data_IF_645912872802
#
_entry.id   IF_645912872802
#
_cell.length_a   1.000
_cell.length_b   1.000
_cell.length_c   1.000
_cell.angle_alpha   90.00
_cell.angle_beta   90.00
_cell.angle_gamma   90.00
#
_symmetry.space_group_name_H-M   'P 1'
#
loop_
_entity.id
_entity.type
_entity.pdbx_description
1 polymer ?
#
# COMPACT_ATOMS: atom_id res chain seq x y z
N UNK A 1 3.44 -24.69 -19.90
CA UNK A 1 2.30 -23.76 -19.87
C UNK A 1 2.85 -22.36 -21.08
N UNK A 2 2.69 -21.98 -21.73
CA UNK A 2 3.44 -21.05 -22.55
C UNK A 2 3.83 -19.91 -21.98
N UNK A 3 4.57 -18.62 -21.52
CA UNK A 3 4.23 -17.55 -21.21
C UNK A 3 3.84 -16.78 -22.11
N UNK A 4 3.16 -15.78 -21.92
CA UNK A 4 2.72 -14.69 -22.97
C UNK A 4 2.91 -13.39 -22.12
N UNK A 5 4.14 -12.91 -22.79
CA UNK A 5 4.31 -11.04 -22.75
C UNK A 5 3.34 -10.17 -23.06
N UNK A 6 2.62 -9.74 -22.37
CA UNK A 6 1.46 -8.04 -23.04
C UNK A 6 2.33 -7.06 -22.48
N UNK A 7 2.66 -6.13 -23.31
CA UNK A 7 2.59 -4.52 -22.76
C UNK A 7 2.09 -3.80 -21.75
N UNK A 8 2.69 -3.30 -20.28
CA UNK A 8 1.54 -2.62 -19.77
C UNK A 8 1.16 -1.42 -20.27
N UNK A 9 -0.43 -1.30 -19.61
CA UNK A 9 -1.15 -0.61 -20.13
C UNK A 9 -1.03 0.85 -18.63
N UNK A 10 0.08 1.69 -18.60
CA UNK A 10 -0.04 2.42 -17.17
C UNK A 10 -1.36 3.36 -17.23
N UNK A 11 -1.95 4.35 -18.23
CA UNK A 11 -3.04 4.80 -18.32
C UNK A 11 -4.20 4.29 -18.10
N UNK A 12 -4.51 3.07 -19.09
CA UNK A 12 -5.72 2.48 -18.18
C UNK A 12 -5.61 1.68 -16.50
N UNK A 13 -4.64 1.29 -16.36
CA UNK A 13 -4.85 1.15 -14.66
C UNK A 13 -4.86 2.33 -14.06
N UNK A 14 -4.28 3.85 -13.86
CA UNK A 14 -4.47 4.78 -13.75
C UNK A 14 -6.00 4.97 -13.84
N UNK A 15 -6.67 4.79 -14.80
CA UNK A 15 -8.02 5.31 -15.31
C UNK A 15 -8.70 4.46 -14.33
N UNK A 16 -8.52 2.78 -14.30
CA UNK A 16 -9.34 2.30 -13.32
C UNK A 16 -8.96 2.32 -11.89
N UNK A 17 -7.75 2.78 -11.32
CA UNK A 17 -7.40 3.47 -9.98
C UNK A 17 -8.36 4.48 -9.39
N UNK A 18 -8.63 5.41 -10.69
CA UNK A 18 -9.77 6.47 -9.64
C UNK A 18 -11.10 6.32 -9.76
N UNK A 19 -11.89 5.47 -10.74
CA UNK A 19 -12.98 5.16 -10.92
C UNK A 19 -13.23 3.99 -9.60
N UNK A 20 -12.17 3.54 -9.04
CA UNK A 20 -12.37 2.72 -7.95
C UNK A 20 -12.48 3.54 -6.51
N UNK A 21 -11.71 4.51 -6.83
CA UNK A 21 -11.83 5.56 -5.45
C UNK A 21 -12.64 6.69 -5.69
N UNK A 22 -13.39 6.84 -7.13
CA UNK A 22 -14.67 7.65 -7.04
C UNK A 22 -15.80 6.60 -5.91
N UNK A 23 -16.08 5.64 -6.21
CA UNK A 23 -16.69 4.62 -5.55
C UNK A 23 -16.35 4.33 -4.01
N UNK A 24 -15.33 4.74 -3.97
CA UNK A 24 -14.81 4.93 -2.45
C UNK A 24 -15.16 6.04 -1.57
N UNK A 25 -15.04 7.32 -1.81
CA UNK A 25 -15.53 8.67 -2.06
C UNK A 25 -17.29 8.74 -1.46
N UNK A 26 -17.87 7.88 -2.03
CA UNK A 26 -19.34 7.52 -1.69
C UNK A 26 -19.24 7.29 -0.68
N UNK A 27 -18.35 6.72 -0.29
CA UNK A 27 -18.61 6.01 1.59
C UNK A 27 -18.12 6.81 2.23
N UNK A 28 -17.20 7.35 2.19
CA UNK A 28 -16.61 8.55 2.94
C UNK A 28 -15.59 9.48 2.38
N UNK A 29 -15.19 10.51 3.08
CA UNK A 29 -14.59 11.36 2.04
C UNK A 29 -12.79 11.17 2.90
N UNK A 30 -12.54 9.99 3.39
CA UNK A 30 -11.19 9.72 4.35
C UNK A 30 -10.81 8.50 3.55
N UNK A 31 -10.35 8.78 2.62
CA UNK A 31 -9.73 7.61 1.33
C UNK A 31 -8.55 8.24 1.37
N UNK A 32 -7.27 7.16 1.82
CA UNK A 32 -5.87 7.44 1.38
C UNK A 32 -4.96 6.55 0.65
N UNK A 33 -4.76 7.24 -0.34
CA UNK A 33 -3.65 6.22 -1.26
C UNK A 33 -3.03 5.85 -1.00
N UNK A 34 -2.55 4.30 -0.96
CA UNK A 34 -1.26 3.71 -0.60
C UNK A 34 -0.15 3.29 -1.62
N UNK A 35 -0.98 2.63 -3.05
CA UNK A 35 -0.47 2.77 -4.13
C UNK A 35 -1.50 3.09 -5.28
N UNK A 36 -0.99 2.39 -6.72
CA UNK A 36 -2.06 2.70 -7.53
C UNK A 36 -3.43 2.24 -7.53
N UNK A 37 -3.44 0.90 -7.03
CA UNK A 37 -4.46 -0.55 -6.58
C UNK A 37 -4.56 -0.26 -5.25
N UNK A 38 -3.96 0.45 -4.05
CA UNK A 38 -4.48 0.29 -2.86
C UNK A 38 -4.95 1.36 -2.04
N UNK A 39 -6.12 1.85 -1.23
CA UNK A 39 -6.16 2.50 -0.59
C UNK A 39 -6.65 1.79 0.57
N UNK A 40 -6.48 2.86 1.72
CA UNK A 40 -7.20 2.68 2.98
C UNK A 40 -8.39 4.00 2.83
N UNK A 41 -9.50 3.26 4.05
CA UNK A 41 -10.71 3.95 4.05
C UNK A 41 -11.28 4.08 5.56
N UNK A 42 -11.33 5.43 5.97
CA UNK A 42 -11.97 5.23 7.69
C UNK A 42 -13.49 5.50 6.93
N UNK A 43 -13.90 4.22 7.75
CA UNK A 43 -15.42 4.46 7.36
C UNK A 43 -16.41 4.23 9.05
N UNK A 44 -15.31 4.67 10.02
CA UNK A 44 -16.54 5.22 11.26
C UNK A 44 -18.07 5.78 11.26
N UNK A 45 -17.56 6.92 10.46
CA UNK A 45 -18.04 7.93 10.26
C UNK A 45 -19.27 7.62 9.63
N UNK A 46 -19.61 6.56 8.29
CA UNK A 46 -20.22 6.22 7.77
C UNK A 46 -21.12 5.20 8.11
N UNK A 47 -20.93 4.58 9.07
CA UNK A 47 -21.65 3.63 10.02
C UNK A 47 -23.21 3.47 9.95
N UNK A 48 -23.43 4.55 10.62
CA UNK A 48 -25.34 4.88 10.35
C UNK A 48 -25.56 4.82 8.48
N UNK A 49 -24.77 5.09 8.14
CA UNK A 49 -25.58 5.74 6.44
C UNK A 49 -25.34 4.53 6.02
N UNK A 50 -24.16 2.97 5.74
CA UNK A 50 -24.11 2.26 5.05
C UNK A 50 -24.05 0.92 6.32
N UNK A 51 -23.90 0.71 7.40
CA UNK A 51 -23.25 -0.53 8.14
C UNK A 51 -22.04 -0.26 8.59
N UNK A 52 -21.70 -1.54 9.36
CA UNK A 52 -20.65 -1.20 9.78
C UNK A 52 -19.08 -1.91 8.47
N UNK A 53 -17.79 -1.75 9.01
CA UNK A 53 -17.07 -2.21 8.43
C UNK A 53 -16.82 -3.04 7.68
N UNK A 54 -17.65 -3.98 7.55
CA UNK A 54 -17.60 -5.65 7.06
C UNK A 54 -18.63 -5.35 5.83
N UNK A 55 -20.21 -4.72 7.15
CA UNK A 55 -20.88 -4.57 5.89
C UNK A 55 -20.34 -3.59 4.51
N UNK A 56 -19.76 -2.67 4.90
CA UNK A 56 -19.06 -1.83 3.57
C UNK A 56 -18.51 -2.38 2.81
N UNK A 57 -17.20 -3.35 3.75
CA UNK A 57 -16.33 -3.79 2.54
C UNK A 57 -16.96 -4.86 1.61
N UNK A 58 -18.35 -5.65 2.26
CA UNK A 58 -18.97 -6.55 1.10
C UNK A 58 -19.82 -5.45 0.01
N UNK A 59 -20.06 -4.57 0.33
CA UNK A 59 -21.32 -3.63 -0.64
C UNK A 59 -19.99 -3.17 -1.91
N UNK A 60 -18.74 -2.49 -1.09
CA UNK A 60 -17.86 -2.20 -1.64
C UNK A 60 -16.90 -3.37 -2.86
N UNK A 61 -16.96 -4.61 -1.95
CA UNK A 61 -16.74 -5.62 -3.34
C UNK A 61 -17.44 -5.66 -4.44
N UNK A 62 -18.59 -6.16 -4.00
CA UNK A 62 -19.65 -6.27 -4.82
C UNK A 62 -19.56 -5.36 -6.06
N UNK A 63 -19.37 -3.95 -5.90
CA UNK A 63 -19.84 -2.73 -6.72
C UNK A 63 -19.07 -2.94 -7.86
N UNK A 64 -17.76 -2.87 -6.82
CA UNK A 64 -16.34 -3.26 -7.84
C UNK A 64 -16.34 -3.92 -8.93
N UNK A 65 -17.08 -5.32 -8.49
CA UNK A 65 -17.14 -6.35 -9.15
C UNK A 65 -18.24 -6.13 -10.63
N UNK A 66 -19.28 -5.09 -10.29
CA UNK A 66 -20.57 -4.97 -11.00
C UNK A 66 -20.13 -3.77 -11.86
N UNK A 67 -19.65 -2.86 -11.14
CA UNK A 67 -19.94 -1.58 -12.54
C UNK A 67 -18.20 -1.84 -13.01
N UNK A 68 -17.47 -1.84 -11.79
CA UNK A 68 -15.16 -2.51 -13.03
C UNK A 68 -15.48 -3.16 -13.81
N UNK A 69 -15.85 -4.30 -13.13
CA UNK A 69 -15.74 -5.80 -13.71
C UNK A 69 -14.10 -6.26 -12.71
N UNK A 70 -14.17 -5.49 -11.65
CA UNK A 70 -12.46 -6.18 -11.00
C UNK A 70 -12.98 -6.86 -9.91
N UNK A 71 -11.94 -7.67 -9.49
CA UNK A 71 -12.28 -8.20 -7.83
C UNK A 71 -11.26 -7.44 -6.97
N UNK A 72 -11.89 -7.27 -5.90
CA UNK A 72 -10.70 -6.92 -4.81
C UNK A 72 -11.27 -7.59 -3.44
N UNK A 73 -10.08 -7.61 -2.99
CA UNK A 73 -9.54 -8.44 -1.56
C UNK A 73 -9.72 -7.27 -0.43
N UNK A 74 -10.38 -7.28 0.75
CA UNK A 74 -10.62 -6.04 1.70
C UNK A 74 -10.02 -6.13 2.56
N UNK A 75 -9.81 -5.84 3.42
CA UNK A 75 -8.94 -6.27 4.84
C UNK A 75 -9.86 -4.74 6.26
N UNK A 76 -10.55 -5.50 6.91
CA UNK A 76 -11.25 -4.93 8.09
C UNK A 76 -11.01 -4.81 9.06
N UNK A 77 -10.30 -3.89 10.11
CA UNK A 77 -9.48 -3.86 11.09
C UNK A 77 -9.82 -2.61 11.76
N UNK A 78 -9.20 -2.02 12.72
CA UNK A 78 -9.30 -1.32 13.64
C UNK A 78 -8.06 -0.54 13.70
N UNK A 79 -6.73 -0.72 12.61
CA UNK A 79 -5.43 0.21 12.06
C UNK A 79 -5.29 -0.21 10.87
N UNK A 80 -4.72 0.68 10.13
CA UNK A 80 -4.25 0.74 8.92
C UNK A 80 -3.36 -0.64 8.48
N UNK A 81 -2.36 -0.91 9.61
CA UNK A 81 -1.55 -1.86 9.11
C UNK A 81 -2.54 -3.35 9.68
N UNK A 82 -2.97 -3.86 10.39
CA UNK A 82 -4.18 -4.81 10.16
C UNK A 82 -5.29 -5.22 8.80
N UNK A 83 -5.50 -3.57 8.77
CA UNK A 83 -6.16 -3.84 7.31
C UNK A 83 -5.88 -4.58 6.61
N UNK A 84 -4.60 -3.61 5.71
CA UNK A 84 -3.62 -4.26 4.81
C UNK A 84 -3.10 -5.68 5.23
N UNK A 85 -2.78 -6.35 6.47
CA UNK A 85 -2.63 -7.49 6.60
C UNK A 85 -4.29 -8.95 6.11
N UNK A 86 -5.16 -7.89 6.50
CA UNK A 86 -6.26 -8.62 6.22
C UNK A 86 -6.58 -8.35 4.76
N UNK A 87 -6.77 -7.56 3.98
CA UNK A 87 -6.42 -7.49 2.37
C UNK A 87 -5.49 -8.42 2.02
N UNK A 88 -4.77 -9.19 2.40
CA UNK A 88 -3.83 -9.97 1.58
C UNK A 88 -4.01 -11.52 2.19
N UNK A 89 -4.91 -11.34 3.36
CA UNK A 89 -4.90 -12.96 4.33
C UNK A 89 -5.87 -14.04 2.95
N UNK A 90 -6.37 -13.27 2.58
CA UNK A 90 -7.58 -14.32 1.47
C UNK A 90 -8.23 -13.71 0.74
N UNK A 91 -6.82 -13.31 -0.44
CA UNK A 91 -6.93 -13.50 -1.93
C UNK A 91 -7.49 -14.67 -2.85
N UNK A 92 -7.90 -14.57 -3.99
CA UNK A 92 -8.67 -13.12 -4.41
C UNK A 92 -10.47 -13.17 -3.99
N UNK A 93 -10.97 -11.44 -3.95
CA UNK A 93 -12.42 -11.54 -3.84
C UNK A 93 -12.48 -12.21 -2.62
N UNK A 94 -11.99 -11.45 -1.96
CA UNK A 94 -12.61 -11.38 -0.62
C UNK A 94 -12.54 -10.19 0.40
N UNK A 95 -13.78 -10.48 1.79
CA UNK A 95 -12.96 -10.00 2.84
C UNK A 95 -12.56 -11.00 4.07
N UNK A 96 -11.34 -9.93 5.02
CA UNK A 96 -11.00 -10.33 5.97
C UNK A 96 -11.71 -9.42 6.93
N UNK A 97 -11.95 -9.82 8.06
CA UNK A 97 -12.00 -9.10 9.45
C UNK A 97 -11.06 -9.38 10.43
N UNK A 98 -10.08 -8.71 11.10
CA UNK A 98 -9.44 -8.43 12.30
C UNK A 98 -9.68 -7.38 13.01
N UNK A 99 -10.60 -7.86 14.17
CA UNK A 99 -10.67 -7.36 15.35
C UNK A 99 -9.86 -7.50 16.45
N UNK A 100 -9.31 -6.66 17.34
CA UNK A 100 -8.42 -7.02 18.64
C UNK A 100 -8.67 -8.26 18.84
N UNK A 101 -9.98 -9.26 19.00
CA UNK A 101 -9.71 -10.50 19.74
C UNK A 101 -9.07 -11.48 19.12
N UNK A 102 -8.79 -10.94 17.42
CA UNK A 102 -8.22 -11.88 16.52
C UNK A 102 -6.19 -11.66 16.79
N UNK A 103 -5.99 -11.16 17.61
CA UNK A 103 -4.58 -10.44 17.47
C UNK A 103 -3.67 -11.60 18.05
N UNK A 104 -4.01 -12.08 19.35
CA UNK A 104 -2.71 -13.26 19.44
C UNK A 104 -3.47 -14.61 18.84
N UNK A 105 -4.98 -15.05 18.68
CA UNK A 105 -5.70 -16.15 18.10
C UNK A 105 -5.12 -16.90 16.52
N UNK A 106 -5.17 -15.32 16.12
CA UNK A 106 -4.55 -15.49 14.44
C UNK A 106 -3.16 -14.85 13.98
N UNK A 107 -3.21 -13.27 14.11
CA UNK A 107 -2.64 -12.23 13.65
C UNK A 107 -0.94 -13.01 13.92
N UNK A 108 -0.95 -12.88 15.12
CA UNK A 108 0.97 -13.17 15.79
C UNK A 108 1.05 -14.83 15.43
N UNK A 109 0.20 -15.49 14.90
CA UNK A 109 0.74 -16.52 14.05
C UNK A 109 0.88 -16.61 13.09
N UNK A 110 0.86 -15.10 12.12
CA UNK A 110 1.07 -15.06 10.56
C UNK A 110 2.75 -15.04 10.67
N UNK A 111 3.33 -15.43 9.34
CA UNK A 111 4.83 -15.21 9.27
C UNK A 111 4.67 -13.24 9.42
N UNK A 112 6.37 -13.24 9.79
CA UNK A 112 6.65 -12.04 10.28
C UNK A 112 6.61 -11.21 8.93
N UNK A 113 6.97 -11.86 7.84
CA UNK A 113 6.89 -11.02 6.58
C UNK A 113 5.76 -10.52 6.05
N UNK A 114 4.44 -11.07 6.41
CA UNK A 114 3.41 -10.58 6.05
C UNK A 114 2.75 -9.73 6.82
N UNK A 115 3.56 -8.90 7.60
CA UNK A 115 3.91 -7.37 8.55
C UNK A 115 4.00 -6.53 7.65
N UNK A 116 3.36 -5.29 7.08
CA UNK A 116 3.95 -4.21 6.44
C UNK A 116 4.97 -4.08 7.00
N UNK A 117 6.54 -3.72 5.44
CA UNK A 117 7.37 -2.95 6.13
C UNK A 117 8.33 -4.10 6.30
N UNK A 118 8.31 -5.35 6.38
CA UNK A 118 9.07 -6.71 6.32
C UNK A 118 9.40 -6.84 5.12
N UNK A 119 10.63 -6.36 4.47
CA UNK A 119 10.96 -7.14 3.14
C UNK A 119 12.13 -8.21 3.38
N UNK A 120 12.61 -8.42 2.42
CA UNK A 120 13.26 -9.98 2.69
C UNK A 120 14.56 -9.69 3.32
N UNK A 121 15.03 -8.26 3.28
CA UNK A 121 16.37 -8.09 4.17
C UNK A 121 16.23 -8.16 5.69
N UNK A 122 14.84 -7.39 5.98
CA UNK A 122 14.05 -7.28 7.06
C UNK A 122 13.89 -8.63 7.64
N UNK A 123 13.14 -9.62 6.71
CA UNK A 123 12.74 -11.09 7.38
C UNK A 123 14.04 -11.50 7.56
N UNK A 124 15.26 -11.89 6.54
CA UNK A 124 16.74 -12.04 6.90
C UNK A 124 16.96 -11.82 8.02
N UNK A 125 17.04 -11.15 8.52
CA UNK A 125 17.99 -10.57 9.70
C UNK A 125 16.75 -11.07 10.96
N UNK A 126 15.72 -10.88 11.03
CA UNK A 126 14.56 -11.26 12.20
C UNK A 126 14.73 -13.09 12.46
N UNK A 127 14.37 -13.64 10.66
CA UNK A 127 15.45 -15.18 11.38
C UNK A 127 16.07 -15.69 11.54
N UNK A 128 17.36 -14.51 11.58
CA UNK A 128 18.79 -14.98 12.50
C UNK A 128 18.86 -15.00 13.68
N UNK A 129 17.74 -14.52 14.24
CA UNK A 129 17.34 -13.73 15.71
C UNK A 129 16.52 -14.82 16.19
N UNK A 130 15.66 -15.59 15.39
CA UNK A 130 14.70 -16.95 15.64
C UNK A 130 13.33 -16.34 15.67
N UNK A 131 13.35 -14.88 15.49
CA UNK A 131 12.04 -14.10 15.21
C UNK A 131 11.48 -14.33 14.17
N UNK A 132 10.42 -15.58 13.88
CA UNK A 132 9.49 -16.11 12.60
C UNK A 132 8.30 -15.39 12.57
N UNK A 133 7.44 -14.84 13.21
CA UNK A 133 6.10 -14.69 13.41
C UNK A 133 5.82 -13.20 13.85
N UNK A 134 4.95 -12.74 13.73
CA UNK A 134 4.38 -11.24 13.67
C UNK A 134 4.44 -11.73 15.54
N UNK A 135 3.94 -12.52 16.26
CA UNK A 135 4.09 -12.51 17.52
C UNK A 135 5.35 -12.60 18.13
N UNK A 136 6.06 -13.12 17.56
CA UNK A 136 7.44 -13.15 18.05
C UNK A 136 8.17 -11.80 18.08
N UNK A 137 7.58 -11.02 16.86
CA UNK A 137 8.00 -9.58 17.48
C UNK A 137 7.30 -8.52 18.05
N UNK A 138 5.87 -9.07 18.70
CA UNK A 138 5.29 -8.03 19.48
C UNK A 138 5.65 -8.65 21.25
N UNK A 139 6.39 -9.86 21.28
CA UNK A 139 6.75 -10.31 22.64
C UNK A 139 8.45 -10.25 22.72
N UNK A 140 8.66 -9.49 21.88
CA UNK A 140 10.15 -9.32 22.27
C UNK A 140 9.98 -7.64 22.71
N UNK A 141 11.33 -7.52 23.25
CA UNK A 141 11.36 -6.17 24.20
C UNK A 141 12.18 -4.83 23.31
N UNK A 142 11.31 -4.17 23.07
CA UNK A 142 11.23 -3.14 22.78
C UNK A 142 12.73 -2.13 22.39
N UNK A 143 13.57 -2.35 23.31
CA UNK A 143 15.14 -2.18 23.13
C UNK A 143 15.81 -2.74 22.50
N UNK A 144 15.45 -4.47 22.60
CA UNK A 144 16.15 -5.15 21.88
C UNK A 144 16.02 -4.87 20.06
N UNK A 145 14.40 -4.22 19.61
CA UNK A 145 13.94 -4.63 18.24
C UNK A 145 14.72 -3.48 17.73
N UNK A 146 14.88 -1.90 18.79
CA UNK A 146 15.81 -0.86 18.07
C UNK A 146 16.71 -1.34 18.09
N UNK A 147 17.80 -1.83 18.93
CA UNK A 147 18.95 -2.63 18.68
C UNK A 147 19.35 -3.10 17.87
N UNK A 148 18.42 -3.93 17.12
CA UNK A 148 18.63 -4.71 16.17
C UNK A 148 18.21 -4.34 14.51
N UNK A 149 17.11 -3.39 14.17
CA UNK A 149 16.88 -2.82 13.14
C UNK A 149 16.69 -1.52 13.46
N UNK A 150 17.06 -0.53 14.46
CA UNK A 150 17.04 0.90 14.22
C UNK A 150 15.32 0.90 14.10
N UNK A 151 15.24 2.47 13.90
CA UNK A 151 14.10 2.80 13.69
C UNK A 151 12.75 2.05 13.08
N UNK A 152 13.17 1.49 12.15
CA UNK A 152 11.99 0.22 11.55
C UNK A 152 11.95 -0.82 12.84
N UNK A 153 12.82 -1.53 13.45
CA UNK A 153 12.44 -1.90 14.34
C UNK A 153 11.27 -1.72 15.99
N UNK A 154 11.07 -0.62 15.40
CA UNK A 154 10.77 0.15 16.77
C UNK A 154 8.85 0.19 15.89
N UNK A 155 9.22 0.61 14.80
CA UNK A 155 7.83 0.60 14.01
C UNK A 155 6.97 -0.89 13.44
N UNK A 156 8.15 -1.98 13.48
CA UNK A 156 7.22 -3.24 13.63
C UNK A 156 6.89 -3.72 15.32
N UNK A 157 7.26 -3.34 16.17
CA UNK A 157 7.04 -3.32 17.84
C UNK A 157 5.77 -2.93 17.57
N UNK A 158 5.71 -1.73 17.26
CA UNK A 158 4.51 -0.81 17.17
C UNK A 158 3.46 -1.80 16.66
N UNK A 159 3.45 -1.97 15.14
CA UNK A 159 2.57 -2.57 14.38
C UNK A 159 2.14 -3.98 14.81
N UNK A 160 3.25 -4.90 14.90
CA UNK A 160 2.89 -6.41 15.94
C UNK A 160 2.10 -6.34 17.02
N UNK A 161 2.19 -5.18 17.85
CA UNK A 161 1.42 -4.89 18.70
C UNK A 161 -0.13 -4.24 18.45
N UNK A 162 -0.18 -3.73 17.46
CA UNK A 162 -1.44 -3.00 17.02
C UNK A 162 -1.71 -1.79 17.68
N UNK A 163 -0.90 -1.19 17.88
CA UNK A 163 -0.57 0.26 18.66
C UNK A 163 -0.38 1.40 17.58
N UNK A 164 -0.24 1.43 16.17
CA UNK A 164 -0.64 2.21 15.33
C UNK A 164 -1.46 3.01 15.31
N UNK A 165 -1.43 4.61 15.53
CA UNK A 165 -2.67 5.25 15.32
C UNK A 165 -2.54 5.88 14.38
N UNK A 166 -2.13 5.84 13.28
CA UNK A 166 -1.58 6.97 12.06
C UNK A 166 -3.33 6.84 11.36
N UNK A 167 -3.91 8.42 11.66
CA UNK A 167 -5.09 8.38 11.17
C UNK A 167 -5.00 8.15 8.75
N UNK A 168 -6.29 7.75 8.76
CA UNK A 168 -6.23 7.86 7.30
C UNK A 168 -6.54 9.29 6.70
N UNK A 169 -6.12 9.51 5.95
CA UNK A 169 -5.63 10.98 5.13
C UNK A 169 -7.10 11.22 4.03
N UNK A 170 -7.92 12.17 4.37
CA UNK A 170 -8.72 12.83 3.28
C UNK A 170 -8.02 12.33 1.59
N UNK A 171 -9.19 12.14 0.99
CA UNK A 171 -8.88 12.09 -0.58
C UNK A 171 -7.92 13.43 -1.19
N UNK A 172 -8.12 14.42 -0.66
CA UNK A 172 -7.72 15.87 -1.40
C UNK A 172 -6.74 16.44 -0.45
N UNK A 173 -6.58 15.96 0.81
CA UNK A 173 -5.27 16.26 1.44
C UNK A 173 -4.11 15.72 1.03
N UNK A 174 -3.70 15.23 -0.31
CA UNK A 174 -2.61 14.66 -0.13
C UNK A 174 -1.61 15.64 -0.11
N UNK A 175 -0.30 15.41 0.58
CA UNK A 175 1.09 16.39 1.05
C UNK A 175 1.32 16.50 -0.48
N UNK A 176 1.89 18.03 -1.21
CA UNK A 176 1.90 18.06 -2.71
C UNK A 176 3.24 17.27 -2.86
N UNK A 177 2.97 16.71 -4.12
CA UNK A 177 4.64 15.62 -4.30
C UNK A 177 5.70 16.18 -3.96
N UNK A 178 6.72 15.92 -3.46
CA UNK A 178 7.84 15.83 -2.77
C UNK A 178 8.81 15.97 -3.80
N UNK A 179 8.81 15.16 -4.89
CA UNK A 179 9.33 15.22 -5.70
C UNK A 179 8.65 14.53 -6.82
N UNK A 180 9.31 14.92 -8.43
CA UNK A 180 8.62 14.63 -9.41
C UNK A 180 9.75 14.51 -10.94
N UNK A 181 9.72 12.75 -10.72
CA UNK A 181 10.93 12.08 -11.48
C UNK A 181 10.63 11.31 -12.54
N UNK A 182 10.91 10.87 -13.36
CA UNK A 182 11.61 9.87 -14.45
C UNK A 182 12.76 9.40 -14.40
N UNK A 183 12.33 7.50 -14.83
CA UNK A 183 13.85 7.12 -15.05
C UNK A 183 12.77 6.00 -16.10
N UNK A 184 13.91 5.49 -16.99
CA UNK A 184 14.26 4.36 -18.36
C UNK A 184 14.86 3.36 -17.91
N UNK A 185 14.31 2.23 -18.07
CA UNK A 185 15.48 1.17 -18.35
C UNK A 185 15.53 1.13 -20.02
N UNK A 186 16.68 0.71 -20.48
CA UNK A 186 17.18 0.80 -21.71
C UNK A 186 17.30 -0.83 -22.58
N UNK A 187 17.11 -1.02 -23.62
CA UNK A 187 17.05 -2.39 -23.77
C UNK A 187 18.52 -2.78 -23.72
N UNK A 188 19.50 -1.80 -24.04
CA UNK A 188 21.13 -2.43 -24.15
C UNK A 188 21.95 -0.98 -23.39
N UNK A 189 22.92 -1.23 -22.96
CA UNK A 189 24.33 -0.76 -21.99
C UNK A 189 24.07 0.55 -23.53
N UNK A 190 24.17 2.08 -23.12
CA UNK A 190 24.28 2.95 -23.92
C UNK A 190 26.02 3.57 -23.81
N UNK A 191 26.62 4.34 -24.53
CA UNK A 191 28.18 4.54 -24.13
C UNK A 191 28.58 5.75 -25.07
N UNK A 192 27.85 6.32 -26.16
CA UNK A 192 27.97 7.23 -26.70
C UNK A 192 27.15 8.14 -25.77
N UNK A 193 27.85 9.89 -26.27
CA UNK A 193 27.11 11.14 -25.69
C UNK A 193 25.77 11.42 -26.49
N UNK A 194 25.82 11.14 -27.42
CA UNK A 194 24.71 11.13 -28.40
C UNK A 194 23.30 10.63 -27.77
N UNK A 195 24.11 9.01 -27.95
CA UNK A 195 22.43 7.87 -27.02
C UNK A 195 22.44 8.68 -25.92
N UNK A 196 23.38 8.65 -24.91
CA UNK A 196 22.89 9.05 -23.92
C UNK A 196 22.51 10.85 -23.68
N UNK A 197 22.66 11.65 -24.38
CA UNK A 197 21.99 12.92 -24.53
C UNK A 197 20.69 12.96 -24.87
N UNK A 198 20.48 11.99 -25.80
CA UNK A 198 18.77 11.85 -26.30
C UNK A 198 17.84 11.27 -25.38
N UNK A 199 18.71 10.40 -24.69
CA UNK A 199 18.08 9.73 -23.28
C UNK A 199 17.45 10.68 -22.11
N UNK A 200 18.15 11.68 -21.98
CA UNK A 200 18.38 12.69 -20.79
C UNK A 200 17.53 13.78 -21.56
N UNK A 201 17.54 13.97 -22.54
CA UNK A 201 16.44 14.84 -23.28
C UNK A 201 14.75 14.47 -22.85
N UNK A 202 15.05 13.25 -23.51
CA UNK A 202 13.61 12.91 -23.46
C UNK A 202 13.18 12.64 -21.71
N UNK A 203 13.93 12.35 -20.83
CA UNK A 203 13.58 12.39 -19.75
C UNK A 203 13.08 13.37 -19.14
N UNK A 204 13.74 14.88 -19.60
CA UNK A 204 14.21 16.01 -18.66
C UNK A 204 12.74 16.61 -19.50
N UNK A 205 12.28 16.26 -20.84
CA UNK A 205 10.77 16.84 -21.41
C UNK A 205 9.82 16.20 -20.63
N UNK A 206 9.86 14.67 -20.50
CA UNK A 206 8.99 14.17 -19.44
C UNK A 206 9.17 14.67 -18.13
N UNK A 207 10.07 15.16 -17.28
CA UNK A 207 9.96 15.19 -16.27
C UNK A 207 9.24 17.41 -16.03
N UNK A 208 9.60 17.70 -16.87
CA UNK A 208 9.12 19.55 -17.44
C UNK A 208 7.58 19.25 -17.33
N UNK A 209 7.66 18.27 -18.60
CA UNK A 209 5.82 18.30 -18.69
C UNK A 209 4.54 17.98 -17.31
N UNK A 210 5.58 17.07 -16.64
CA UNK A 210 5.12 16.74 -15.56
C UNK A 210 5.01 18.07 -14.23
N UNK A 211 5.96 18.62 -14.53
CA UNK A 211 6.21 19.73 -13.44
C UNK A 211 4.55 20.61 -14.37
N UNK A 212 4.89 21.42 -14.82
CA UNK A 212 3.70 22.01 -15.80
C UNK A 212 2.39 21.61 -15.24
N UNK A 213 1.67 19.91 -15.52
CA UNK A 213 1.32 19.53 -15.19
C UNK A 213 0.21 19.76 -13.90
N UNK A 214 1.46 19.76 -12.83
CA UNK A 214 1.13 20.52 -11.49
C UNK A 214 1.11 21.80 -10.83
N UNK A 215 1.77 22.38 -12.03
CA UNK A 215 1.77 24.04 -11.45
C UNK A 215 2.76 24.46 -10.55
N UNK A 216 3.95 23.15 -11.09
CA UNK A 216 4.89 23.41 -9.64
C UNK A 216 6.70 24.06 -10.36
N UNK A 217 7.50 24.31 -9.93
CA UNK A 217 8.53 24.05 -10.85
C UNK A 217 9.43 23.57 -10.11
N UNK A 218 11.06 23.09 -10.91
CA UNK A 218 12.09 23.04 -10.08
C UNK A 218 13.00 23.50 -9.03
N UNK A 219 12.39 23.09 -8.13
CA UNK A 219 13.48 23.75 -6.62
C UNK A 219 15.07 23.11 -6.62
N UNK A 220 15.34 23.60 -6.05
CA UNK A 220 17.08 23.30 -5.46
C UNK A 220 17.21 22.01 -4.35
#
# INVERSE_FOLDING_TARGET
>A
PELRLVPPHHERYSHFSRLAKEIYCEYTDLVESFSLDECWLDVYGSERLFGDGEEIAQQLRRRIKMELGLTVSIGVSFNKVFAKLGSDYKKPDAVTVFGRDKMESVIWKLPCETLLFVGPHTEKTLKKFGIRTIGDIARMELSAMRSMLGRIGETLWIYANGLDQTPVCPADGGEPAKSIGNSVTLPHDISTEEEIGETFLSLAETVASRLRAHGVKAGE
#
